data_IF_605054269837
#
_entry.id   IF_605054269837
#
_cell.length_a   1.000
_cell.length_b   1.000
_cell.length_c   1.000
_cell.angle_alpha   90.00
_cell.angle_beta   90.00
_cell.angle_gamma   90.00
#
_symmetry.space_group_name_H-M   'P 1'
#
loop_
_entity.id
_entity.type
_entity.pdbx_description
1 polymer ?
#
# COMPACT_ATOMS: atom_id res chain seq x y z
N UNK A 1 14.28 5.68 3.04
CA UNK A 1 13.34 4.61 3.56
C UNK A 1 12.36 4.75 4.69
N UNK A 2 10.95 4.57 4.03
CA UNK A 2 9.20 4.55 4.86
C UNK A 2 9.37 5.97 6.15
N UNK A 3 10.36 6.44 5.95
CA UNK A 3 9.99 7.59 7.22
C UNK A 3 8.75 7.80 7.77
N UNK A 4 7.96 7.91 6.42
CA UNK A 4 6.40 8.72 6.63
C UNK A 4 5.97 7.47 7.39
N UNK A 5 5.92 6.08 7.70
CA UNK A 5 5.06 5.22 8.53
C UNK A 5 5.44 5.55 9.99
N UNK A 6 6.47 6.13 10.40
CA UNK A 6 6.35 7.06 11.66
C UNK A 6 5.65 8.12 12.08
N UNK A 7 5.38 8.94 10.97
CA UNK A 7 4.23 9.47 11.13
C UNK A 7 2.71 8.74 10.70
N UNK A 8 2.35 8.41 10.15
CA UNK A 8 1.39 7.33 9.94
C UNK A 8 0.14 7.25 10.79
N UNK A 9 -0.90 7.10 10.63
CA UNK A 9 -2.15 7.07 11.06
C UNK A 9 -2.23 5.13 12.11
N UNK A 10 -1.70 4.44 10.92
CA UNK A 10 -1.58 3.02 11.22
C UNK A 10 -1.43 2.90 13.02
N UNK A 11 -2.32 2.52 13.28
CA UNK A 11 -2.86 1.82 15.25
C UNK A 11 -1.57 0.14 15.29
N UNK A 12 -1.49 -0.65 14.02
CA UNK A 12 -0.40 -1.78 14.67
C UNK A 12 0.37 -2.07 13.17
N UNK A 13 1.64 -0.90 13.04
CA UNK A 13 2.37 -0.80 11.74
C UNK A 13 2.93 -1.85 11.57
N UNK A 14 3.54 -2.64 12.59
CA UNK A 14 4.07 -4.06 12.46
C UNK A 14 3.22 -5.07 11.57
N UNK A 15 1.91 -4.88 12.03
CA UNK A 15 1.18 -6.02 11.63
C UNK A 15 0.93 -5.86 10.10
N UNK A 16 0.71 -4.38 10.29
CA UNK A 16 -0.40 -3.78 8.41
C UNK A 16 0.88 -4.09 7.40
N UNK A 17 2.17 -3.54 8.13
CA UNK A 17 3.59 -3.78 7.22
C UNK A 17 3.43 -5.33 6.88
N UNK A 18 3.78 -6.12 7.57
CA UNK A 18 4.00 -7.84 7.53
C UNK A 18 2.51 -8.26 6.42
N UNK A 19 1.37 -7.86 6.59
CA UNK A 19 0.24 -7.85 5.84
C UNK A 19 0.44 -7.40 4.58
N UNK A 20 0.63 -5.89 3.91
CA UNK A 20 1.28 -5.65 2.81
C UNK A 20 2.28 -6.66 2.08
N UNK A 21 3.52 -7.16 2.82
CA UNK A 21 4.63 -7.64 2.41
C UNK A 21 3.94 -9.19 2.19
N UNK A 22 3.14 -10.06 2.75
CA UNK A 22 2.16 -11.33 2.44
C UNK A 22 1.34 -11.07 1.30
N UNK A 23 0.86 -10.20 1.01
CA UNK A 23 0.04 -9.91 -0.40
C UNK A 23 1.16 -9.59 -1.19
N UNK A 24 2.48 -9.18 -0.85
CA UNK A 24 3.29 -8.75 -2.10
C UNK A 24 4.05 -10.44 -2.35
N UNK A 25 4.23 -11.36 -1.48
CA UNK A 25 4.78 -12.31 -1.55
C UNK A 25 3.40 -13.47 -2.59
N UNK A 26 2.18 -13.18 -2.12
CA UNK A 26 1.41 -14.01 -2.40
C UNK A 26 1.22 -13.38 -4.02
N UNK A 27 1.61 -12.53 -4.68
CA UNK A 27 1.32 -11.94 -6.12
C UNK A 27 2.36 -12.15 -6.61
N UNK A 28 3.64 -12.55 -5.58
CA UNK A 28 4.92 -12.69 -6.68
C UNK A 28 5.84 -11.15 -6.70
N UNK A 29 4.84 -10.59 -6.29
CA UNK A 29 5.85 -9.15 -6.50
C UNK A 29 6.04 -8.59 -5.35
N UNK A 30 7.57 -9.12 -5.12
CA UNK A 30 8.53 -9.02 -3.82
C UNK A 30 9.36 -7.77 -3.91
N UNK A 31 8.96 -6.73 -3.98
CA UNK A 31 9.59 -5.09 -4.20
C UNK A 31 8.98 -4.42 -3.22
N UNK A 32 9.93 -3.58 -2.56
CA UNK A 32 9.23 -2.83 -1.49
C UNK A 32 8.10 -1.66 -1.85
N UNK A 33 8.90 -0.94 -3.46
CA UNK A 33 7.60 -0.45 -3.88
C UNK A 33 6.10 -0.45 -3.64
N UNK A 34 5.84 -1.78 -4.07
CA UNK A 34 4.68 -2.73 -4.27
C UNK A 34 3.82 -2.31 -3.11
N UNK A 35 4.70 -3.18 -2.19
CA UNK A 35 4.61 -2.92 -0.16
C UNK A 35 4.30 -1.47 -0.20
N UNK A 36 4.82 -0.82 -0.63
CA UNK A 36 4.48 0.81 -0.23
C UNK A 36 3.40 1.50 -0.85
N UNK A 37 3.15 1.24 -1.96
CA UNK A 37 1.65 1.12 -2.79
C UNK A 37 0.27 0.40 -2.47
N UNK A 38 0.51 -0.49 -1.41
CA UNK A 38 -0.61 -1.24 -0.87
C UNK A 38 -0.79 -0.39 0.38
N UNK A 39 0.87 -0.15 1.19
CA UNK A 39 0.27 0.49 2.38
C UNK A 39 -0.27 2.28 2.14
N UNK A 40 -0.06 2.71 1.24
CA UNK A 40 -0.36 4.25 0.88
C UNK A 40 -1.81 3.90 0.27
N UNK A 41 -2.19 3.10 -0.41
CA UNK A 41 -3.90 2.87 -0.55
C UNK A 41 -4.23 3.19 0.29
N UNK A 42 -4.03 2.19 1.31
CA UNK A 42 -4.77 1.95 2.80
C UNK A 42 -5.02 3.24 3.60
N UNK A 43 -4.19 4.12 3.91
CA UNK A 43 -3.84 5.03 4.05
C UNK A 43 -4.53 5.99 3.48
N UNK A 44 -5.04 6.37 2.19
CA UNK A 44 -5.95 6.80 1.34
C UNK A 44 -7.18 6.59 1.93
N UNK A 45 -7.52 5.38 1.68
CA UNK A 45 -8.51 4.62 2.15
C UNK A 45 -9.24 4.53 3.92
N UNK A 46 -7.78 5.20 4.41
CA UNK A 46 -8.25 5.39 5.93
C UNK A 46 -8.42 4.10 6.15
N UNK A 47 -8.22 3.29 6.27
CA UNK A 47 -7.45 1.92 6.50
C UNK A 47 -6.77 2.02 7.57
N UNK A 48 -6.71 1.84 9.12
CA UNK A 48 -5.76 2.37 9.96
C UNK A 48 -5.18 1.02 10.85
N UNK A 49 -6.59 0.35 10.80
CA UNK A 49 -6.43 -0.83 11.95
C UNK A 49 -6.19 -2.65 11.09
N UNK A 50 -5.93 -3.61 11.11
CA UNK A 50 -5.69 -4.79 10.52
C UNK A 50 -7.16 -5.47 10.39
N UNK A 51 -8.16 -5.40 11.21
CA UNK A 51 -9.56 -5.87 11.02
C UNK A 51 -9.81 -5.09 10.18
N UNK A 52 -9.84 -3.67 9.77
CA UNK A 52 -10.32 -2.72 8.77
C UNK A 52 -9.85 -3.56 7.16
N UNK A 53 -8.87 -3.55 6.85
CA UNK A 53 -7.94 -4.52 5.66
C UNK A 53 -8.35 -5.09 5.65
N UNK A 54 -8.42 -6.59 6.72
CA UNK A 54 -8.77 -7.85 6.46
C UNK A 54 -10.38 -7.81 5.81
N UNK A 55 -11.28 -6.59 5.99
CA UNK A 55 -12.59 -6.63 5.86
C UNK A 55 -12.62 -6.29 4.40
N UNK A 56 -11.34 -5.31 4.00
CA UNK A 56 -12.03 -4.57 2.79
C UNK A 56 -11.24 -5.77 1.90
N UNK A 57 -9.97 -6.72 1.89
CA UNK A 57 -9.31 -7.24 1.06
C UNK A 57 -10.64 -8.88 0.53
N UNK A 58 -11.88 -9.16 1.88
CA UNK A 58 -12.54 -9.51 1.12
C UNK A 58 -13.68 -9.37 0.29
N UNK A 59 -13.37 -7.98 0.01
CA UNK A 59 -14.12 -7.59 -1.52
C UNK A 59 -13.29 -7.57 -2.75
N UNK A 60 -14.02 -8.07 -3.39
CA UNK A 60 -13.72 -8.71 -5.04
C UNK A 60 -12.57 -7.50 -5.51
N UNK A 61 -11.71 -7.96 -5.09
CA UNK A 61 -10.19 -6.75 -6.16
C UNK A 61 -11.26 -6.33 -7.16
N UNK A 62 -11.60 -4.71 -7.16
CA UNK A 62 -12.76 -4.57 -8.18
C UNK A 62 -10.76 -3.47 -8.72
N UNK A 63 -10.15 -3.60 -9.63
CA UNK A 63 -9.29 -2.98 -10.37
C UNK A 63 -10.29 -1.33 -10.73
N UNK A 64 -10.06 -0.55 -10.14
CA UNK A 64 -10.44 0.65 -10.30
C UNK A 64 -9.45 1.44 -10.91
N UNK A 65 -9.69 1.77 -12.26
CA UNK A 65 -9.27 1.87 -14.13
C UNK A 65 -9.63 3.09 -13.61
N UNK A 66 -8.77 3.97 -13.42
CA UNK A 66 -8.62 5.49 -13.01
C UNK A 66 -7.10 5.80 -13.34
N UNK A 67 -7.18 6.26 -14.52
CA UNK A 67 -6.73 7.35 -14.98
C UNK A 67 -5.42 8.17 -14.75
N UNK A 68 -4.60 8.03 -15.68
CA UNK A 68 -3.62 9.34 -15.81
C UNK A 68 -4.05 10.72 -15.10
N UNK A 69 -2.83 11.11 -13.59
CA UNK A 69 -3.16 12.23 -13.46
C UNK A 69 -1.56 12.50 -13.46
N UNK A 70 -0.66 12.46 -15.03
CA UNK A 70 0.78 13.02 -14.88
C UNK A 70 1.43 14.41 -14.17
N UNK A 71 2.07 14.71 -13.66
CA UNK A 71 2.59 16.38 -12.95
C UNK A 71 2.33 15.99 -11.61
N UNK A 72 3.04 15.75 -10.36
CA UNK A 72 4.00 16.63 -10.21
C UNK A 72 5.70 15.99 -10.05
N UNK A 73 5.68 15.18 -9.42
CA UNK A 73 7.12 14.47 -8.78
C UNK A 73 7.48 13.40 -9.44
N UNK A 74 8.20 14.25 -10.35
CA UNK A 74 9.67 13.27 -11.50
C UNK A 74 10.85 12.88 -10.52
N UNK A 75 10.28 11.27 -10.65
CA UNK A 75 11.48 10.54 -10.00
C UNK A 75 12.05 9.61 -11.80
N UNK A 76 12.90 10.46 -12.19
CA UNK A 76 13.80 9.47 -13.20
C UNK A 76 14.17 7.86 -12.49
N UNK A 77 13.85 6.99 -13.65
CA UNK A 77 14.40 5.95 -13.44
C UNK A 77 15.50 5.75 -14.78
N UNK A 78 16.61 5.97 -14.30
CA UNK A 78 17.75 5.42 -14.83
C UNK A 78 18.56 4.18 -15.05
N UNK A 79 18.58 3.21 -15.95
CA UNK A 79 19.06 2.08 -16.42
C UNK A 79 21.13 2.08 -15.73
#
# INVERSE_FOLDING_TARGET
MLLWLDSSPFKEPDKVILKALNIACERDIRKLKYVEGILRNWEKESLFTLKEIEINENKPFELKEHEEIVADHGYNYGY
#
